data_IF_539906608589
#
_entry.id   IF_539906608589
#
_cell.length_a   1.000
_cell.length_b   1.000
_cell.length_c   1.000
_cell.angle_alpha   90.00
_cell.angle_beta   90.00
_cell.angle_gamma   90.00
#
_symmetry.space_group_name_H-M   'P 1'
#
loop_
_entity.id
_entity.type
_entity.pdbx_description
1 polymer ?
#
# COMPACT_ATOMS: atom_id res chain seq x y z
N UNK A 1 6.65 -8.53 -7.74
CA UNK A 1 7.33 -9.33 -6.45
C UNK A 1 5.95 -10.00 -5.94
N UNK A 2 6.28 -11.61 -5.75
CA UNK A 2 5.94 -11.76 -5.19
C UNK A 2 6.49 -12.24 -3.93
N UNK A 3 5.45 -11.73 -2.61
CA UNK A 3 5.55 -11.95 -1.13
C UNK A 3 4.48 -12.50 -0.27
N UNK A 4 5.11 -13.51 1.01
CA UNK A 4 4.41 -13.99 1.90
C UNK A 4 4.14 -12.80 2.75
N UNK A 5 2.88 -12.46 3.76
CA UNK A 5 3.04 -12.23 5.14
C UNK A 5 2.71 -13.64 6.27
N UNK A 6 3.12 -13.77 6.72
CA UNK A 6 2.58 -15.07 7.73
C UNK A 6 2.33 -16.06 7.10
N UNK A 7 2.90 -16.67 6.03
CA UNK A 7 2.94 -17.84 5.19
C UNK A 7 1.68 -17.71 3.83
N UNK A 8 0.93 -16.41 4.11
CA UNK A 8 0.24 -16.20 2.94
C UNK A 8 0.74 -15.17 2.01
N UNK A 9 0.50 -15.41 0.99
CA UNK A 9 0.55 -14.29 -0.12
C UNK A 9 -0.33 -13.18 -0.26
N UNK A 10 0.68 -12.15 -0.40
CA UNK A 10 0.52 -10.54 -0.65
C UNK A 10 0.39 -9.75 -1.88
N UNK A 11 -0.63 -9.31 -1.93
CA UNK A 11 -0.09 -8.22 -3.77
C UNK A 11 0.35 -6.95 -2.57
N UNK A 12 1.77 -6.49 -2.77
CA UNK A 12 2.25 -5.49 -2.47
C UNK A 12 3.32 -4.58 -3.41
N UNK A 13 3.14 -2.97 -3.25
CA UNK A 13 4.02 -2.39 -4.17
C UNK A 13 4.83 -1.48 -2.85
N UNK A 14 5.69 -1.36 -3.43
CA UNK A 14 6.97 -0.51 -2.91
C UNK A 14 6.69 0.83 -3.70
N UNK A 15 6.49 1.63 -2.55
CA UNK A 15 5.65 2.88 -3.12
C UNK A 15 7.15 3.64 -4.17
N UNK A 16 6.90 3.94 -5.64
CA UNK A 16 8.32 4.41 -6.66
C UNK A 16 7.37 5.21 -7.47
N UNK A 17 7.88 6.06 -8.09
CA UNK A 17 7.96 6.92 -9.02
C UNK A 17 8.57 6.38 -11.14
N UNK A 18 9.47 5.24 -10.35
CA UNK A 18 10.51 4.76 -11.86
C UNK A 18 10.59 3.69 -11.88
N UNK A 19 10.07 2.49 -11.65
CA UNK A 19 9.28 1.71 -11.72
C UNK A 19 7.43 1.30 -12.07
N UNK A 20 7.51 0.32 -13.25
CA UNK A 20 6.51 -0.27 -13.60
C UNK A 20 5.65 -0.44 -12.17
N UNK A 21 4.35 0.52 -12.68
CA UNK A 21 3.18 0.04 -11.74
C UNK A 21 2.61 -1.54 -11.84
N UNK A 22 2.21 -2.46 -10.92
CA UNK A 22 1.09 -3.08 -10.89
C UNK A 22 -0.45 -2.77 -11.14
N UNK A 23 -0.82 -3.79 -11.90
CA UNK A 23 -2.46 -3.34 -12.90
C UNK A 23 -3.16 -2.27 -11.73
N UNK A 24 -3.16 -3.46 -10.05
CA UNK A 24 -3.94 -2.46 -9.18
C UNK A 24 -3.36 -0.98 -8.81
N UNK A 25 -2.47 -0.61 -9.11
CA UNK A 25 -1.45 0.66 -8.84
C UNK A 25 -2.45 1.62 -9.89
N UNK A 26 -2.08 0.96 -11.10
CA UNK A 26 -2.40 2.00 -12.08
C UNK A 26 -3.78 2.23 -11.72
N UNK A 27 -4.68 1.19 -11.73
CA UNK A 27 -6.21 1.03 -11.29
C UNK A 27 -6.31 2.12 -10.25
N UNK A 28 -5.88 2.44 -8.93
CA UNK A 28 -5.82 2.87 -8.16
C UNK A 28 -5.52 4.88 -8.20
N UNK A 29 -4.51 4.47 -9.34
CA UNK A 29 -4.16 6.31 -9.96
C UNK A 29 -5.49 6.64 -10.62
N UNK A 30 -6.06 5.42 -11.46
CA UNK A 30 -7.25 6.18 -12.69
C UNK A 30 -8.48 6.11 -11.59
N UNK A 31 -8.49 5.58 -10.45
CA UNK A 31 -9.93 5.53 -9.66
C UNK A 31 -9.39 6.80 -8.21
N UNK A 32 -8.32 7.59 -8.57
CA UNK A 32 -7.89 8.39 -7.64
C UNK A 32 -7.94 8.18 -6.41
N UNK A 33 -7.50 6.92 -5.86
CA UNK A 33 -7.37 6.53 -4.57
C UNK A 33 -5.65 6.91 -4.40
N UNK A 34 -4.88 6.83 -5.29
CA UNK A 34 -3.91 7.16 -4.99
C UNK A 34 -3.37 8.67 -5.98
N UNK A 35 -3.01 9.20 -5.18
CA UNK A 35 -2.51 10.71 -5.43
C UNK A 35 -1.25 11.19 -5.30
N UNK A 36 -0.20 11.52 -6.01
CA UNK A 36 1.28 12.18 -5.72
C UNK A 36 0.89 13.68 -5.36
N UNK A 37 1.36 14.23 -4.41
CA UNK A 37 1.24 15.33 -3.80
C UNK A 37 2.60 16.26 -3.93
N UNK A 38 3.72 15.57 -4.13
CA UNK A 38 5.31 16.13 -4.33
C UNK A 38 6.27 14.64 -4.59
N UNK A 39 7.41 15.27 -5.13
CA UNK A 39 8.37 13.75 -5.73
C UNK A 39 8.51 13.10 -4.58
N UNK A 40 8.24 12.95 -3.90
CA UNK A 40 8.25 12.16 -2.08
C UNK A 40 7.29 12.02 -1.98
N UNK A 41 5.73 12.18 -1.84
CA UNK A 41 4.86 12.03 -0.72
C UNK A 41 3.34 11.37 -1.72
N UNK A 42 3.51 10.56 -1.15
CA UNK A 42 1.52 9.89 -1.44
C UNK A 42 0.65 10.16 -0.95
N UNK A 43 -0.44 10.36 -1.12
CA UNK A 43 -1.67 10.59 -0.03
C UNK A 43 -2.44 9.38 -0.80
N UNK A 44 -3.01 8.72 0.01
CA UNK A 44 -3.51 7.19 -0.44
C UNK A 44 -5.15 7.97 0.04
N UNK A 45 -6.38 7.61 -0.57
CA UNK A 45 -7.43 7.49 0.29
C UNK A 45 -7.98 6.16 0.67
N UNK A 46 -7.61 6.21 2.04
CA UNK A 46 -8.04 4.85 2.70
C UNK A 46 -8.97 4.31 2.56
N UNK A 47 -10.20 4.97 3.14
CA UNK A 47 -11.62 4.08 2.75
C UNK A 47 -12.32 3.26 1.46
N UNK A 48 -11.39 3.78 0.14
CA UNK A 48 -11.60 3.56 -1.27
C UNK A 48 -10.72 2.24 -1.56
N UNK A 49 -9.31 2.38 -0.85
CA UNK A 49 -8.56 1.63 -1.50
C UNK A 49 -8.06 0.38 0.17
N UNK A 50 -8.59 0.54 0.96
CA UNK A 50 -8.78 -0.14 2.34
C UNK A 50 -10.34 -0.12 3.24
N UNK A 51 -11.22 -1.36 2.22
CA UNK A 51 -12.06 -1.22 2.79
C UNK A 51 -12.73 -1.78 3.86
N UNK A 52 -12.43 -2.64 3.97
CA UNK A 52 -12.31 -3.13 5.54
C UNK A 52 -12.22 -2.07 6.86
N UNK A 53 -11.20 -1.75 6.55
CA UNK A 53 -11.03 -0.70 7.79
C UNK A 53 -11.68 0.56 7.59
N UNK A 54 -12.46 0.94 6.61
CA UNK A 54 -13.99 1.92 6.55
C UNK A 54 -15.01 1.30 7.06
N UNK A 55 -15.06 0.25 7.54
CA UNK A 55 -16.23 -0.70 7.84
C UNK A 55 -15.96 -0.73 9.77
N UNK A 56 -15.11 -0.61 9.61
CA UNK A 56 -14.68 -1.21 11.09
C UNK A 56 -14.83 0.69 12.56
N UNK A 57 -15.17 0.15 13.35
CA UNK A 57 -16.07 0.92 14.05
C UNK A 57 -14.92 1.90 14.65
N UNK A 58 -14.01 0.87 15.14
CA UNK A 58 -12.60 1.29 16.15
C UNK A 58 -12.00 1.86 15.25
N UNK A 59 -12.18 2.68 13.52
CA UNK A 59 -11.63 3.20 13.05
C UNK A 59 -12.77 4.57 12.42
N UNK A 60 -13.58 4.69 12.98
CA UNK A 60 -14.70 5.72 12.85
C UNK A 60 -13.95 7.30 13.56
N UNK A 61 -13.61 7.99 12.49
CA UNK A 61 -13.20 9.10 12.88
C UNK A 61 -11.70 9.40 12.52
N UNK A 62 -11.10 8.81 11.82
CA UNK A 62 -10.02 8.53 10.99
C UNK A 62 -9.68 9.42 9.94
N UNK A 63 -8.71 10.21 9.74
CA UNK A 63 -8.44 10.79 7.89
C UNK A 63 -9.09 10.30 7.14
N UNK A 64 -9.76 10.40 5.78
CA UNK A 64 -10.31 9.99 4.78
C UNK A 64 -8.68 9.32 4.05
N UNK A 65 -8.04 10.40 4.64
CA UNK A 65 -6.59 10.32 3.66
C UNK A 65 -5.50 10.01 4.53
N UNK A 66 -4.40 8.90 3.99
CA UNK A 66 -3.04 8.82 4.54
C UNK A 66 -2.24 9.72 3.87
N UNK A 67 -0.83 9.80 4.33
CA UNK A 67 0.70 10.06 3.53
C UNK A 67 1.28 9.36 3.67
N UNK A 68 1.63 8.57 2.96
CA UNK A 68 2.91 7.66 2.35
C UNK A 68 4.20 8.37 1.66
N UNK A 69 5.23 7.54 1.93
CA UNK A 69 6.58 8.18 1.02
C UNK A 69 7.18 6.67 0.19
N UNK A 70 7.83 7.56 -0.64
CA UNK A 70 8.71 7.29 -1.64
C UNK A 70 9.28 5.80 -0.40
N UNK A 71 9.50 4.47 -0.87
CA UNK A 71 9.91 3.63 -0.18
C UNK A 71 9.12 2.67 0.65
N UNK A 72 8.07 3.39 1.24
CA UNK A 72 7.12 3.02 1.76
C UNK A 72 6.54 1.80 1.09
N UNK A 73 5.89 0.51 1.81
CA UNK A 73 4.99 -1.06 0.95
C UNK A 73 3.59 -0.49 1.51
N UNK A 74 2.69 -0.14 0.43
CA UNK A 74 1.35 -0.46 0.41
C UNK A 74 0.91 -2.13 0.37
N UNK A 75 0.32 -2.80 1.05
CA UNK A 75 0.18 -3.86 1.35
C UNK A 75 -1.65 -4.02 1.34
N UNK A 76 -1.97 -4.55 -0.06
CA UNK A 76 -3.54 -3.95 -0.43
C UNK A 76 -4.37 -5.38 -0.15
N UNK A 77 -3.83 -7.07 0.03
CA UNK A 77 -4.14 -7.85 0.52
C UNK A 77 -4.33 -7.95 2.29
N UNK A 78 -3.59 -7.20 2.78
CA UNK A 78 -3.93 -6.88 4.27
C UNK A 78 -4.30 -5.44 4.77
N UNK A 79 -4.43 -4.43 3.65
CA UNK A 79 -4.95 -3.33 3.79
C UNK A 79 -4.31 -1.97 4.87
N UNK A 80 -2.63 -2.09 4.57
CA UNK A 80 -1.79 -1.19 5.46
C UNK A 80 -0.88 -0.63 4.74
N UNK A 81 0.02 0.42 5.05
CA UNK A 81 0.95 0.95 4.90
C UNK A 81 1.94 0.53 5.97
N UNK A 82 3.29 0.27 5.41
CA UNK A 82 3.98 -0.18 6.57
C UNK A 82 5.66 0.25 5.91
N UNK A 83 6.78 0.68 6.99
CA UNK A 83 7.76 0.96 6.45
C UNK A 83 8.50 -0.11 5.70
N UNK A 84 9.76 0.11 4.62
CA UNK A 84 10.23 -0.78 4.43
C UNK A 84 11.44 -1.84 5.13
N UNK A 85 11.61 -1.13 7.04
CA UNK A 85 11.80 -2.11 7.88
C UNK A 85 11.01 -3.17 8.46
N UNK A 86 9.55 -2.26 8.74
CA UNK A 86 8.89 -3.65 9.14
C UNK A 86 8.29 -4.65 7.99
N UNK A 87 8.39 -4.08 6.62
CA UNK A 87 8.17 -5.07 5.45
C UNK A 87 9.76 -6.14 5.67
N UNK A 88 10.62 -5.49 5.74
CA UNK A 88 11.90 -6.95 5.91
C UNK A 88 11.57 -7.66 6.92
N UNK A 89 10.92 -6.86 7.58
CA UNK A 89 11.19 -7.97 9.29
C UNK A 89 9.71 -9.19 9.18
N UNK A 90 8.93 -8.38 8.83
CA UNK A 90 7.28 -9.22 8.94
C UNK A 90 6.92 -10.14 7.66
N UNK A 91 8.21 -10.13 6.25
CA UNK A 91 7.40 -10.46 4.85
C UNK A 91 8.73 -11.59 4.15
N UNK A 92 8.33 -12.24 3.72
CA UNK A 92 9.14 -12.73 2.68
C UNK A 92 8.97 -12.83 1.20
N UNK A 93 10.41 -12.45 0.34
CA UNK A 93 10.20 -12.42 -1.23
C UNK A 93 10.40 -14.09 -1.88
N UNK A 94 9.07 -14.26 -2.33
CA UNK A 94 9.62 -15.75 -3.09
C UNK A 94 10.00 -15.40 -4.46
N UNK A 95 9.96 -14.67 -5.35
CA UNK A 95 10.88 -14.10 -6.53
C UNK A 95 11.64 -13.29 -6.60
N UNK A 96 12.98 -13.26 -6.15
CA UNK A 96 14.06 -12.65 -5.93
C UNK A 96 15.56 -13.75 -5.70
N UNK A 97 16.19 -14.40 -6.88
CA UNK A 97 17.29 -14.20 -7.12
C UNK A 97 17.25 -13.68 -8.86
#
# INVERSE_FOLDING_TARGET
MKVLYKGKTAQVWKISQTEPYPDWVTSAFAKRQLLWKDNKKLQVMVPSLFPHWARNDHYWGYGIYAIAYIGDIIDLTNERIISPNKFKKDYSVIDGD
#
